data_IF_228522360538
#
_entry.id   IF_228522360538
#
_cell.length_a   1.000
_cell.length_b   1.000
_cell.length_c   1.000
_cell.angle_alpha   90.00
_cell.angle_beta   90.00
_cell.angle_gamma   90.00
#
_symmetry.space_group_name_H-M   'P 1'
#
loop_
_entity.id
_entity.type
_entity.pdbx_description
1 polymer ?
#
# COMPACT_ATOMS: atom_id res chain seq x y z
N UNK A 1 -56.48 -17.86 59.85
CA UNK A 1 -55.50 -16.46 59.37
C UNK A 1 -55.11 -17.17 58.11
N UNK A 2 -56.08 -16.58 57.12
CA UNK A 2 -55.01 -16.66 55.25
C UNK A 2 -54.39 -15.96 54.92
N UNK A 3 -52.74 -16.03 54.75
CA UNK A 3 -52.21 -15.62 53.75
C UNK A 3 -52.02 -15.77 52.44
N UNK A 4 -52.35 -15.27 51.51
CA UNK A 4 -52.36 -15.23 49.97
C UNK A 4 -51.16 -14.72 49.29
N UNK A 5 -49.88 -15.15 48.97
CA UNK A 5 -48.71 -15.12 48.15
C UNK A 5 -49.21 -14.74 46.78
N UNK A 6 -49.26 -13.24 46.62
CA UNK A 6 -49.25 -13.38 45.08
C UNK A 6 -47.63 -13.06 44.65
N UNK A 7 -47.88 -14.25 43.66
CA UNK A 7 -46.47 -13.67 42.87
C UNK A 7 -46.50 -12.85 41.59
N UNK A 8 -45.64 -11.75 41.67
CA UNK A 8 -45.77 -10.93 40.34
C UNK A 8 -44.75 -11.63 39.43
N UNK A 9 -44.97 -11.96 38.04
CA UNK A 9 -43.87 -12.28 37.26
C UNK A 9 -43.37 -11.24 36.13
N UNK A 10 -42.24 -10.45 36.64
CA UNK A 10 -42.07 -9.74 35.54
C UNK A 10 -40.94 -10.33 34.59
N UNK A 11 -41.81 -10.29 33.48
CA UNK A 11 -40.95 -10.59 32.09
C UNK A 11 -39.98 -9.77 31.37
N UNK A 12 -38.47 -9.91 31.88
CA UNK A 12 -37.28 -8.94 31.16
C UNK A 12 -37.65 -9.01 29.71
N UNK A 13 -38.23 -8.75 28.90
CA UNK A 13 -38.13 -9.05 26.84
C UNK A 13 -35.83 -8.54 27.04
N UNK A 14 -35.35 -9.29 27.02
CA UNK A 14 -33.97 -9.02 26.49
C UNK A 14 -33.96 -8.59 24.89
N UNK A 15 -34.03 -7.88 24.39
CA UNK A 15 -33.62 -7.17 23.22
C UNK A 15 -32.11 -7.86 23.25
N UNK A 16 -31.88 -9.61 22.62
CA UNK A 16 -30.76 -10.23 22.12
C UNK A 16 -30.64 -9.22 20.49
N UNK A 17 -29.35 -8.51 21.55
CA UNK A 17 -28.85 -7.86 19.49
C UNK A 17 -28.04 -9.13 19.26
N UNK A 18 -28.88 -9.57 17.78
CA UNK A 18 -28.24 -10.71 17.18
C UNK A 18 -26.62 -10.01 16.87
N UNK A 19 -25.24 -10.20 17.97
CA UNK A 19 -24.23 -10.17 17.35
C UNK A 19 -23.77 -10.57 16.08
N UNK A 20 -23.20 -9.18 15.07
CA UNK A 20 -22.96 -9.55 13.90
C UNK A 20 -21.75 -10.71 13.90
N UNK A 21 -21.77 -12.14 13.67
CA UNK A 21 -21.03 -12.91 14.08
C UNK A 21 -18.87 -12.88 13.56
N UNK A 22 -19.52 -11.61 12.05
CA UNK A 22 -17.74 -11.97 11.89
C UNK A 22 -18.24 -10.19 11.20
N UNK A 23 -17.56 -9.41 11.15
CA UNK A 23 -17.17 -7.76 10.56
C UNK A 23 -17.00 -8.31 8.67
N UNK A 24 -18.37 -7.49 8.32
CA UNK A 24 -18.58 -7.28 6.74
C UNK A 24 -17.26 -6.12 5.98
N UNK A 25 -16.36 -6.40 5.22
CA UNK A 25 -15.29 -5.24 4.69
C UNK A 25 -15.94 -5.63 2.84
N UNK A 26 -16.07 -4.14 2.45
CA UNK A 26 -16.44 -4.10 1.28
C UNK A 26 -15.21 -3.78 0.48
N UNK A 27 -14.29 -4.22 0.04
CA UNK A 27 -13.49 -4.21 -0.94
C UNK A 27 -13.41 -4.48 -2.58
N UNK A 28 -12.77 -3.11 -2.43
CA UNK A 28 -12.87 -1.96 -3.77
C UNK A 28 -11.89 -1.98 -4.93
N UNK A 29 -11.97 -2.55 -6.37
CA UNK A 29 -10.92 -2.59 -7.32
C UNK A 29 -11.63 -1.72 -8.49
N UNK A 30 -10.40 -1.04 -9.10
CA UNK A 30 -11.07 -0.45 -10.44
C UNK A 30 -11.20 -1.46 -11.64
N UNK A 31 -12.19 -1.15 -12.28
CA UNK A 31 -12.42 -2.02 -13.40
C UNK A 31 -12.15 -0.92 -14.77
N UNK A 32 -11.13 -0.03 -14.93
CA UNK A 32 -10.26 0.66 -15.90
C UNK A 32 -9.29 -0.12 -16.70
N UNK A 33 -8.45 -1.31 -16.00
CA UNK A 33 -7.56 -2.12 -16.46
C UNK A 33 -7.96 -2.41 -18.10
N UNK A 34 -7.17 -2.43 -18.76
CA UNK A 34 -7.58 -3.65 -20.40
C UNK A 34 -6.34 -4.16 -21.15
N UNK A 35 -6.90 -5.22 -21.32
CA UNK A 35 -5.38 -5.86 -21.96
C UNK A 35 -5.85 -5.93 -23.75
N UNK A 36 -4.67 -6.12 -24.67
CA UNK A 36 -5.32 -5.94 -26.14
C UNK A 36 -4.93 -7.68 -26.55
N UNK A 37 -5.17 -8.07 -27.49
CA UNK A 37 -5.13 -9.19 -27.40
C UNK A 37 -4.02 -9.63 -27.67
N UNK A 38 -2.27 -9.34 -27.55
CA UNK A 38 -1.62 -9.91 -27.35
C UNK A 38 -1.14 -10.10 -25.94
N UNK A 39 -2.17 -10.00 -24.53
CA UNK A 39 -2.45 -9.82 -23.49
C UNK A 39 -1.35 -8.73 -23.19
N UNK A 40 -0.86 -8.08 -23.44
CA UNK A 40 -0.40 -6.48 -22.91
C UNK A 40 -1.20 -5.48 -22.15
N UNK A 41 -0.96 -5.08 -21.37
CA UNK A 41 -1.56 -3.81 -20.33
C UNK A 41 -1.99 -2.68 -21.30
N UNK A 42 -2.56 -2.07 -21.97
CA UNK A 42 -2.57 -0.96 -22.47
C UNK A 42 -3.93 -0.31 -21.84
N UNK A 43 -4.22 0.13 -20.49
CA UNK A 43 -5.47 0.33 -19.75
C UNK A 43 -4.67 0.12 -18.16
N UNK A 44 -4.17 0.98 -17.15
CA UNK A 44 -3.94 0.13 -16.03
C UNK A 44 -4.91 0.16 -15.29
N UNK A 45 -4.56 -1.20 -14.38
CA UNK A 45 -5.64 -1.90 -13.61
C UNK A 45 -5.58 -1.40 -12.22
N UNK A 46 -5.89 -2.07 -11.54
CA UNK A 46 -5.91 -2.61 -9.62
C UNK A 46 -4.62 -3.16 -9.10
N UNK A 47 -3.93 -2.67 -8.65
CA UNK A 47 -2.17 -3.36 -7.61
C UNK A 47 -2.98 -4.75 -6.79
N UNK A 48 -2.53 -5.86 -8.05
CA UNK A 48 -2.56 -7.57 -7.69
C UNK A 48 -2.63 -7.54 -6.31
N UNK A 49 -1.10 -7.65 -5.48
CA UNK A 49 -0.43 -7.79 -4.50
C UNK A 49 -1.22 -6.85 -3.62
N UNK A 50 -2.01 -5.78 -3.88
CA UNK A 50 -2.01 -4.76 -2.55
C UNK A 50 -3.79 -5.64 -2.27
N UNK A 51 -4.58 -6.04 -3.37
CA UNK A 51 -5.83 -6.80 -2.91
C UNK A 51 -5.47 -8.11 -2.19
N UNK A 52 -4.20 -9.05 -2.74
CA UNK A 52 -4.02 -10.21 -1.63
C UNK A 52 -3.54 -10.44 -0.51
N UNK A 53 -2.66 -9.08 -0.02
CA UNK A 53 -2.09 -9.08 0.87
C UNK A 53 -3.13 -8.39 1.91
N UNK A 54 -3.93 -7.50 1.61
CA UNK A 54 -5.02 -6.83 2.42
C UNK A 54 -6.33 -8.01 2.37
N UNK A 55 -6.86 -8.63 2.01
CA UNK A 55 -7.83 -10.28 1.75
C UNK A 55 -6.88 -11.13 2.44
N UNK A 56 -5.65 -11.35 2.26
CA UNK A 56 -5.18 -12.42 3.46
C UNK A 56 -5.14 -11.71 5.11
N UNK A 57 -4.83 -10.88 5.21
CA UNK A 57 -5.01 -9.94 6.11
C UNK A 57 -6.95 -9.69 6.87
N UNK A 58 -7.62 -9.69 6.03
CA UNK A 58 -8.91 -9.54 6.48
C UNK A 58 -8.97 -11.32 6.71
N UNK A 59 -8.85 -12.28 5.79
CA UNK A 59 -9.63 -13.35 5.84
C UNK A 59 -8.70 -14.38 7.60
N UNK A 60 -7.15 -13.75 7.72
CA UNK A 60 -6.91 -14.50 8.67
C UNK A 60 -7.41 -13.74 10.01
N UNK A 61 -8.49 -12.71 10.43
CA UNK A 61 -9.13 -11.99 11.22
C UNK A 61 -10.44 -12.48 11.30
N UNK A 62 -11.04 -13.54 10.48
CA UNK A 62 -12.49 -13.60 10.60
C UNK A 62 -13.30 -13.05 9.54
N UNK A 63 -12.63 -11.99 9.28
CA UNK A 63 -13.59 -10.63 8.40
C UNK A 63 -14.00 -10.93 7.09
N UNK A 64 -15.38 -11.03 6.63
CA UNK A 64 -15.78 -11.72 5.63
C UNK A 64 -15.76 -9.84 4.29
N UNK A 65 -15.45 -10.83 3.23
CA UNK A 65 -14.74 -9.87 2.33
C UNK A 65 -15.87 -9.92 1.68
N UNK A 66 -16.63 -8.91 0.66
CA UNK A 66 -17.18 -8.86 -0.66
C UNK A 66 -16.27 -7.82 -1.59
N UNK A 67 -15.98 -8.71 -2.58
CA UNK A 67 -15.13 -7.47 -3.93
C UNK A 67 -16.12 -7.42 -4.96
N UNK A 68 -16.33 -6.02 -5.07
CA UNK A 68 -16.86 -4.79 -5.89
C UNK A 68 -15.83 -3.87 -6.61
N UNK A 69 -16.50 -3.92 -7.89
CA UNK A 69 -16.14 -3.06 -8.84
C UNK A 69 -16.96 -2.33 -9.65
N UNK A 70 -16.79 -0.98 -10.01
CA UNK A 70 -17.52 -0.51 -10.75
C UNK A 70 -18.80 -1.05 -11.63
N UNK A 71 -17.94 -2.02 -12.75
CA UNK A 71 -18.89 -2.34 -14.20
C UNK A 71 -19.08 -3.79 -13.19
N UNK A 72 -18.72 -4.37 -11.97
CA UNK A 72 -18.95 -5.81 -11.70
C UNK A 72 -18.39 -6.76 -12.76
N UNK A 73 -18.11 -8.03 -12.26
CA UNK A 73 -17.43 -8.93 -13.16
C UNK A 73 -16.18 -9.05 -12.96
N UNK A 74 -15.06 -9.70 -14.08
CA UNK A 74 -13.66 -10.10 -13.37
C UNK A 74 -12.78 -8.62 -14.09
N UNK A 75 -12.24 -7.39 -12.95
CA UNK A 75 -11.18 -6.21 -13.29
C UNK A 75 -10.21 -7.14 -14.01
N UNK A 76 -9.47 -6.25 -14.39
CA UNK A 76 -7.99 -6.35 -14.87
C UNK A 76 -6.82 -5.97 -13.83
N UNK A 77 -6.41 -6.60 -13.40
CA UNK A 77 -4.86 -6.29 -12.76
C UNK A 77 -4.08 -5.43 -13.44
N UNK A 78 -3.18 -4.34 -12.82
CA UNK A 78 -1.71 -4.74 -13.76
C UNK A 78 -0.66 -5.95 -13.61
N UNK A 79 0.27 -5.83 -14.11
CA UNK A 79 1.21 -6.87 -14.58
C UNK A 79 2.02 -7.21 -12.54
N UNK A 80 1.63 -8.62 -12.31
CA UNK A 80 2.03 -8.91 -10.92
C UNK A 80 3.03 -10.12 -10.80
N UNK A 81 3.47 -10.82 -9.79
CA UNK A 81 4.42 -11.62 -10.05
C UNK A 81 3.45 -12.97 -9.25
N UNK A 82 3.19 -13.63 -10.06
CA UNK A 82 2.43 -15.06 -9.83
C UNK A 82 2.97 -15.91 -8.58
N UNK A 83 4.69 -15.74 -8.14
CA UNK A 83 5.52 -16.83 -6.74
C UNK A 83 5.62 -15.75 -5.94
N UNK A 84 4.97 -14.80 -5.70
CA UNK A 84 4.87 -14.04 -4.35
C UNK A 84 4.08 -14.85 -3.86
N UNK A 85 4.42 -14.93 -2.28
CA UNK A 85 3.67 -15.96 -1.15
C UNK A 85 2.37 -15.45 -0.92
N UNK A 86 2.11 -13.92 -0.95
CA UNK A 86 0.33 -13.74 -1.17
C UNK A 86 -0.09 -13.75 -2.06
N UNK A 87 0.18 -13.54 -3.35
CA UNK A 87 -0.30 -13.75 -4.96
C UNK A 87 -0.71 -14.84 -4.82
N UNK A 88 0.33 -15.86 -4.36
CA UNK A 88 -0.07 -17.63 -4.59
C UNK A 88 -1.19 -17.66 -3.52
N UNK A 89 -1.24 -17.53 -2.55
CA UNK A 89 -2.40 -17.76 -1.20
C UNK A 89 -3.47 -17.23 -1.87
N UNK A 90 -3.54 -15.86 -2.72
CA UNK A 90 -4.74 -15.31 -3.43
C UNK A 90 -5.34 -16.75 -4.16
N UNK A 91 -4.61 -17.44 -5.53
CA UNK A 91 -4.72 -17.60 -6.23
C UNK A 91 -4.81 -18.96 -5.88
N UNK A 92 -4.50 -19.53 -5.23
CA UNK A 92 -4.54 -20.89 -4.55
C UNK A 92 -5.83 -21.19 -3.58
N UNK A 93 -6.70 -19.77 -2.95
CA UNK A 93 -7.90 -19.70 -2.91
C UNK A 93 -9.30 -19.83 -3.57
N UNK A 94 -9.89 -20.80 -3.99
CA UNK A 94 -10.90 -20.88 -5.02
C UNK A 94 -12.11 -19.99 -4.81
N UNK A 95 -12.78 -19.82 -3.59
CA UNK A 95 -13.60 -18.68 -3.16
C UNK A 95 -13.02 -17.46 -3.39
N UNK A 96 -11.94 -17.13 -3.14
CA UNK A 96 -10.96 -15.43 -3.47
C UNK A 96 -11.15 -15.52 -4.52
N UNK A 97 -10.85 -16.14 -5.89
CA UNK A 97 -11.20 -16.45 -6.95
C UNK A 97 -12.28 -16.07 -7.54
N UNK A 98 -13.19 -16.65 -7.15
CA UNK A 98 -15.05 -16.99 -7.58
C UNK A 98 -15.26 -15.23 -7.27
N UNK A 99 -14.86 -14.93 -6.06
CA UNK A 99 -15.23 -13.19 -5.75
C UNK A 99 -14.54 -12.24 -6.95
N UNK A 100 -13.24 -12.91 -7.29
CA UNK A 100 -12.72 -12.24 -7.94
C UNK A 100 -12.86 -12.02 -9.80
N UNK A 101 -13.54 -13.16 -9.70
CA UNK A 101 -13.50 -13.25 -11.29
C UNK A 101 -15.36 -12.39 -11.77
N UNK A 102 -15.57 -12.82 -10.39
CA UNK A 102 -17.98 -12.55 -10.43
C UNK A 102 -17.65 -11.23 -9.36
N UNK A 103 -16.86 -9.92 -9.29
CA UNK A 103 -17.49 -8.54 -8.72
C UNK A 103 -18.62 -8.39 -8.58
N UNK A 104 -18.86 -8.21 -7.53
CA UNK A 104 -20.46 -7.11 -7.37
C UNK A 104 -20.14 -5.54 -8.19
N UNK A 105 -21.12 -5.07 -9.08
CA UNK A 105 -21.02 -4.04 -9.81
C UNK A 105 -21.22 -3.34 -8.34
N UNK A 106 -20.89 -2.45 -8.09
CA UNK A 106 -20.64 -1.34 -7.22
C UNK A 106 -22.62 -0.62 -6.96
N UNK A 107 -23.28 -0.13 -8.03
CA UNK A 107 -24.46 0.61 -8.04
C UNK A 107 -25.50 -0.30 -7.06
N UNK A 108 -25.18 -2.01 -7.14
CA UNK A 108 -26.16 -2.89 -6.51
C UNK A 108 -25.67 -3.15 -5.36
N UNK A 109 -24.76 -2.58 -4.49
CA UNK A 109 -24.17 -2.81 -3.08
C UNK A 109 -24.94 -1.60 -2.13
N UNK A 110 -25.21 -2.56 -1.34
CA UNK A 110 -26.58 -1.74 0.16
C UNK A 110 -25.43 -1.40 0.96
N UNK A 111 -24.70 -0.04 1.11
CA UNK A 111 -23.95 0.01 2.24
C UNK A 111 -24.02 -0.15 3.80
N UNK A 112 -24.98 -0.62 4.14
CA UNK A 112 -25.99 -0.59 5.68
C UNK A 112 -24.95 -2.28 5.53
N UNK A 113 -25.44 -3.75 4.88
CA UNK A 113 -24.22 -4.34 5.19
C UNK A 113 -22.98 -4.29 5.50
N UNK A 114 -22.64 -3.17 5.48
CA UNK A 114 -20.50 -3.62 5.52
C UNK A 114 -20.07 -2.44 7.28
N UNK A 115 -19.04 -3.12 7.25
CA UNK A 115 -18.85 -2.28 8.87
C UNK A 115 -17.89 -1.56 8.43
N UNK A 116 -17.68 -1.50 6.99
CA UNK A 116 -16.23 -1.10 6.33
C UNK A 116 -15.92 -0.97 4.92
N UNK A 117 -15.04 -0.24 4.11
CA UNK A 117 -14.65 -0.54 2.73
C UNK A 117 -13.02 -0.06 2.51
N UNK A 118 -12.62 -1.14 1.71
CA UNK A 118 -11.59 -1.01 1.59
C UNK A 118 -11.08 -1.20 0.35
N UNK A 119 -10.71 0.63 -0.29
CA UNK A 119 -10.19 0.90 -1.29
C UNK A 119 -8.89 0.12 -1.97
N UNK A 120 -8.50 -1.02 -2.97
CA UNK A 120 -7.30 -1.27 -3.24
C UNK A 120 -7.06 -0.27 -4.24
N UNK A 121 -5.33 0.53 -4.15
CA UNK A 121 -4.79 1.26 -5.07
C UNK A 121 -4.74 0.27 -6.54
N UNK A 122 -3.17 0.58 -7.34
CA UNK A 122 -2.77 0.60 -8.28
C UNK A 122 -3.10 1.84 -9.55
N UNK A 123 -2.73 1.66 -10.60
CA UNK A 123 -3.05 2.85 -11.48
C UNK A 123 -4.28 3.31 -12.13
N UNK A 124 -5.69 2.30 -12.10
CA UNK A 124 -6.79 1.99 -12.09
C UNK A 124 -7.52 3.18 -11.69
N UNK A 125 -7.53 3.89 -10.29
CA UNK A 125 -8.26 4.51 -9.57
C UNK A 125 -8.41 5.85 -10.02
N UNK A 126 -6.81 6.02 -10.34
CA UNK A 126 -6.86 7.66 -10.94
C UNK A 126 -7.82 7.69 -12.39
N UNK A 127 -8.44 6.80 -12.86
CA UNK A 127 -9.19 7.45 -14.00
C UNK A 127 -10.79 6.58 -14.07
N UNK A 128 -11.23 5.84 -12.96
CA UNK A 128 -12.74 5.40 -12.88
C UNK A 128 -13.31 5.61 -11.43
N UNK A 129 -12.68 5.74 -10.42
CA UNK A 129 -12.91 5.35 -8.87
C UNK A 129 -13.43 6.84 -8.37
N UNK A 130 -12.41 7.88 -8.86
CA UNK A 130 -12.67 9.00 -8.02
C UNK A 130 -14.09 9.80 -8.91
N UNK A 131 -14.78 9.43 -9.78
CA UNK A 131 -15.24 10.39 -10.54
C UNK A 131 -16.66 8.90 -10.28
N UNK A 132 -16.57 8.29 -9.21
CA UNK A 132 -17.71 7.24 -9.79
C UNK A 132 -18.74 7.35 -8.38
N UNK A 133 -19.84 7.85 -8.97
CA UNK A 133 -21.14 8.70 -7.85
C UNK A 133 -21.44 8.07 -6.94
N UNK A 134 -21.45 6.39 -7.16
CA UNK A 134 -22.34 4.71 -6.44
C UNK A 134 -21.09 4.88 -5.18
N UNK A 135 -19.76 5.12 -5.83
CA UNK A 135 -18.72 4.31 -5.15
C UNK A 135 -18.58 6.03 -3.76
N UNK A 136 -18.92 6.91 -4.25
CA UNK A 136 -18.95 7.81 -3.16
C UNK A 136 -20.33 7.73 -2.35
N UNK A 137 -20.86 7.47 -2.67
CA UNK A 137 -22.01 7.73 -1.98
C UNK A 137 -22.31 6.31 -1.07
N UNK A 138 -21.53 5.15 -1.47
CA UNK A 138 -21.03 4.08 -0.61
C UNK A 138 -20.44 4.16 0.59
N UNK A 139 -19.17 5.12 0.64
CA UNK A 139 -18.13 5.50 1.53
C UNK A 139 -18.53 6.65 2.02
N UNK A 140 -19.37 7.70 1.79
CA UNK A 140 -19.83 8.52 2.72
C UNK A 140 -21.11 7.65 3.94
N UNK A 141 -21.95 6.88 2.97
CA UNK A 141 -22.56 6.36 3.94
C UNK A 141 -21.99 5.06 5.26
N UNK A 142 -20.72 4.72 4.67
CA UNK A 142 -20.23 3.36 5.40
C UNK A 142 -19.75 4.48 6.60
N UNK A 143 -19.18 5.97 6.02
CA UNK A 143 -18.43 6.75 7.39
C UNK A 143 -19.13 7.36 8.39
N UNK A 144 -20.06 8.01 8.02
CA UNK A 144 -21.86 8.66 8.60
C UNK A 144 -22.18 7.25 9.53
N UNK A 145 -22.43 6.15 9.34
CA UNK A 145 -22.80 5.36 10.09
C UNK A 145 -21.52 4.55 11.18
N UNK A 146 -20.53 4.50 11.23
CA UNK A 146 -19.27 5.33 11.97
C UNK A 146 -18.89 3.94 11.78
N UNK A 147 -18.95 3.26 10.32
CA UNK A 147 -17.91 1.97 9.46
C UNK A 147 -16.79 2.81 9.15
N UNK A 148 -15.52 1.79 9.10
CA UNK A 148 -14.12 1.94 8.99
C UNK A 148 -13.85 2.69 7.29
N UNK A 149 -13.16 3.38 6.90
CA UNK A 149 -12.90 3.69 5.14
C UNK A 149 -11.21 3.45 5.92
N UNK A 150 -11.23 2.21 4.86
CA UNK A 150 -9.56 2.33 4.04
C UNK A 150 -9.24 2.60 2.73
N UNK A 151 -8.21 2.92 2.58
CA UNK A 151 -7.67 3.08 1.26
C UNK A 151 -5.95 3.06 0.96
N UNK A 152 -5.56 2.73 -0.12
CA UNK A 152 -3.90 2.62 -0.06
C UNK A 152 -3.82 2.52 -1.09
N UNK A 153 -2.23 3.53 -1.62
CA UNK A 153 -1.52 3.80 -2.59
C UNK A 153 -2.40 4.77 -3.66
N UNK A 154 -3.10 4.27 -4.75
CA UNK A 154 -3.87 5.08 -5.13
C UNK A 154 -5.67 5.38 -5.28
N UNK A 155 -5.72 4.10 -4.23
CA UNK A 155 -6.96 3.76 -3.60
C UNK A 155 -7.17 5.50 -2.85
N UNK A 156 -7.10 6.37 -2.39
CA UNK A 156 -6.93 7.26 -2.19
C UNK A 156 -7.89 8.25 -2.87
N UNK A 157 -7.78 7.90 -4.10
CA UNK A 157 -8.17 9.27 -5.67
C UNK A 157 -9.80 8.57 -5.13
N UNK A 158 -10.66 7.66 -5.03
CA UNK A 158 -11.42 7.23 -4.69
C UNK A 158 -12.42 8.04 -3.41
N UNK A 159 -11.69 8.74 -2.60
CA UNK A 159 -11.77 9.70 -1.63
C UNK A 159 -12.25 11.11 -1.78
N UNK A 160 -11.23 11.72 -3.03
CA UNK A 160 -10.57 13.25 -3.22
C UNK A 160 -12.34 14.27 -3.51
N UNK A 161 -12.97 13.24 -4.20
CA UNK A 161 -14.81 13.90 -4.34
C UNK A 161 -15.96 13.10 -3.38
N UNK A 162 -15.62 12.40 -2.28
CA UNK A 162 -16.61 11.95 -1.65
C UNK A 162 -17.11 13.11 -0.66
N UNK A 163 -18.47 13.23 -0.34
CA UNK A 163 -18.99 14.57 0.28
C UNK A 163 -19.98 14.29 1.27
N UNK A 164 -19.79 14.32 2.77
CA UNK A 164 -21.06 14.04 3.31
C UNK A 164 -22.15 14.54 3.75
N UNK A 165 -22.95 14.25 4.46
CA UNK A 165 -24.29 15.30 4.52
C UNK A 165 -24.23 16.62 5.05
N UNK A 166 -23.15 17.33 5.46
CA UNK A 166 -22.93 18.64 5.94
C UNK A 166 -22.28 19.59 5.07
N UNK A 167 -22.10 18.54 3.40
CA UNK A 167 -21.52 19.14 2.36
C UNK A 167 -19.94 19.23 2.18
N UNK A 168 -19.53 19.02 3.51
CA UNK A 168 -17.81 18.98 3.55
C UNK A 168 -17.26 17.24 2.54
N UNK A 169 -16.33 18.16 2.41
CA UNK A 169 -15.38 16.61 1.95
C UNK A 169 -14.99 15.85 2.70
N UNK A 170 -15.19 14.20 2.91
CA UNK A 170 -14.74 13.45 3.75
C UNK A 170 -13.36 13.86 4.37
N UNK A 171 -12.17 14.10 3.27
CA UNK A 171 -11.16 14.29 3.75
C UNK A 171 -10.54 15.64 4.17
N UNK A 172 -11.30 17.02 4.21
CA UNK A 172 -11.59 18.10 4.54
C UNK A 172 -11.25 17.88 6.33
N UNK A 173 -10.33 18.48 6.63
CA UNK A 173 -9.51 18.94 7.92
C UNK A 173 -9.06 17.53 8.50
N UNK A 174 -9.03 16.79 7.55
CA UNK A 174 -8.41 15.10 8.20
C UNK A 174 -6.81 14.50 7.61
N UNK A 175 -6.06 13.94 8.29
CA UNK A 175 -4.92 13.21 8.35
C UNK A 175 -5.28 12.28 7.42
N UNK A 176 -4.58 12.05 6.19
CA UNK A 176 -4.62 11.32 5.34
C UNK A 176 -2.99 11.05 4.14
N UNK A 177 -2.39 10.48 3.76
CA UNK A 177 -1.74 9.59 2.74
C UNK A 177 -2.32 9.00 1.55
N UNK A 178 -1.81 8.79 0.78
CA UNK A 178 -1.74 7.53 -0.96
C UNK A 178 -0.36 8.20 -0.90
N UNK A 179 -0.20 6.96 -2.67
CA UNK A 179 0.90 7.38 -3.27
C UNK A 179 1.60 8.74 -3.39
N UNK A 180 2.76 9.58 -3.22
CA UNK A 180 3.09 10.51 -3.30
C UNK A 180 3.50 10.84 -4.37
N UNK A 181 3.67 12.61 -4.41
CA UNK A 181 3.78 13.04 -5.71
C UNK A 181 5.39 12.42 -6.51
N UNK A 182 6.38 12.31 -5.52
CA UNK A 182 8.06 11.96 -5.63
C UNK A 182 7.50 10.01 -6.13
N UNK A 183 6.61 9.38 -5.10
CA UNK A 183 6.93 8.09 -6.05
C UNK A 183 6.09 7.97 -7.70
N UNK A 184 5.16 8.46 -7.68
CA UNK A 184 4.58 9.28 -8.97
C UNK A 184 5.67 9.96 -10.28
N UNK A 185 6.46 10.68 -9.88
CA UNK A 185 7.55 10.85 -10.78
C UNK A 185 8.70 9.52 -10.46
N UNK A 186 8.90 8.90 -9.95
CA UNK A 186 9.74 7.71 -9.83
C UNK A 186 9.18 6.84 -10.78
N UNK A 187 8.28 6.47 -10.75
CA UNK A 187 7.34 4.56 -10.72
C UNK A 187 6.34 5.45 -11.83
N UNK A 188 5.66 6.45 -12.25
CA UNK A 188 4.37 6.96 -12.82
C UNK A 188 4.63 7.03 -14.33
N UNK A 189 5.84 7.09 -14.84
CA UNK A 189 6.25 7.86 -16.41
C UNK A 189 5.18 6.96 -17.52
N UNK A 190 4.79 6.12 -17.54
CA UNK A 190 3.45 5.38 -18.46
C UNK A 190 2.18 5.97 -18.63
N UNK A 191 1.80 6.47 -17.03
CA UNK A 191 0.60 6.59 -17.36
C UNK A 191 0.32 8.09 -16.34
N UNK A 192 1.24 8.76 -15.79
CA UNK A 192 1.31 10.01 -15.07
C UNK A 192 0.25 11.50 -15.89
N UNK A 193 0.89 11.39 -17.24
CA UNK A 193 0.71 12.71 -18.20
C UNK A 193 -0.88 12.27 -18.67
N UNK A 194 -1.29 11.12 -18.39
CA UNK A 194 -3.22 10.88 -18.90
C UNK A 194 -3.86 11.01 -17.56
N UNK A 195 -3.47 11.33 -15.94
CA UNK A 195 -4.54 11.84 -14.86
C UNK A 195 -4.43 13.07 -14.96
N UNK A 196 -5.86 13.21 -14.38
CA UNK A 196 -6.29 14.53 -14.17
C UNK A 196 -6.39 15.46 -13.50
N UNK A 197 -5.49 14.53 -12.44
CA UNK A 197 -4.87 15.76 -11.40
C UNK A 197 -3.35 14.49 -10.38
N UNK A 198 -2.87 15.14 -9.91
CA UNK A 198 -1.68 14.23 -9.06
C UNK A 198 -2.63 14.04 -8.28
N UNK A 199 -2.86 12.81 -6.83
CA UNK A 199 -3.14 12.27 -5.95
C UNK A 199 -2.98 13.30 -5.01
N UNK A 200 -1.54 13.22 -4.20
CA UNK A 200 -1.42 13.50 -3.18
C UNK A 200 -1.63 15.57 -3.03
N UNK A 201 -1.78 16.66 -5.28
CA UNK A 201 -1.93 17.35 -4.86
C UNK A 201 -3.87 17.99 -4.98
N UNK A 202 -4.17 16.98 -4.97
CA UNK A 202 -5.76 16.69 -5.29
C UNK A 202 -6.78 16.71 -3.90
N UNK A 203 -5.94 15.90 -2.88
CA UNK A 203 -5.73 15.60 -1.20
C UNK A 203 -5.93 17.10 -0.93
N UNK A 204 -4.69 17.69 -0.94
CA UNK A 204 -4.79 18.81 -0.13
C UNK A 204 -5.47 19.96 -0.70
N UNK A 205 -5.99 19.97 -2.13
CA UNK A 205 -6.86 21.09 -2.39
C UNK A 205 -7.95 20.75 -1.86
N UNK A 206 -8.32 19.37 -1.61
CA UNK A 206 -10.01 19.08 -0.64
C UNK A 206 -9.83 19.40 0.51
N UNK A 207 -8.74 19.70 1.31
CA UNK A 207 -8.26 20.52 2.74
C UNK A 207 -8.20 19.33 3.67
N UNK A 208 -7.22 18.25 2.75
CA UNK A 208 -6.69 17.64 3.72
C UNK A 208 -5.19 17.74 4.31
N UNK A 209 -5.18 17.26 5.79
CA UNK A 209 -3.56 16.88 6.26
C UNK A 209 -2.85 16.11 5.58
N UNK A 210 -2.06 16.23 4.33
CA UNK A 210 -1.28 15.03 3.59
C UNK A 210 0.02 14.93 4.57
N UNK A 211 -0.11 13.72 4.83
CA UNK A 211 1.07 12.75 5.70
C UNK A 211 1.64 11.93 4.99
N UNK A 212 3.23 12.08 4.83
CA UNK A 212 3.73 11.20 4.07
C UNK A 212 5.33 10.86 4.51
N UNK A 213 5.32 9.46 4.32
CA UNK A 213 7.44 8.96 4.71
C UNK A 213 7.91 9.15 3.19
N UNK A 214 9.10 8.64 3.83
CA UNK A 214 10.23 9.09 2.15
C UNK A 214 9.56 7.49 1.32
N UNK A 215 9.99 7.63 -0.23
CA UNK A 215 9.60 7.19 -1.31
C UNK A 215 10.10 5.13 -1.15
N UNK A 216 8.74 4.81 -0.99
CA UNK A 216 8.72 3.28 -0.84
C UNK A 216 8.09 3.13 0.97
N UNK A 217 8.57 3.93 1.42
CA UNK A 217 8.34 3.44 3.06
C UNK A 217 7.14 2.83 3.75
N UNK A 218 6.91 2.26 4.27
CA UNK A 218 5.37 2.10 4.96
C UNK A 218 5.27 3.27 6.21
N UNK A 219 3.92 3.78 5.72
CA UNK A 219 3.39 4.77 6.00
C UNK A 219 1.61 4.61 6.04
N UNK A 220 1.50 4.63 7.48
CA UNK A 220 -0.32 4.39 7.47
C UNK A 220 -0.69 5.21 8.36
N UNK A 221 -1.85 6.38 7.58
CA UNK A 221 -2.30 7.42 8.58
C UNK A 221 -3.41 6.98 8.91
N UNK A 222 -3.62 7.48 9.80
CA UNK A 222 -4.95 6.73 10.91
C UNK A 222 -5.80 8.38 11.33
N UNK A 223 -7.18 8.62 11.09
CA UNK A 223 -7.55 9.90 11.57
C UNK A 223 -9.49 9.36 12.05
N UNK A 224 -9.40 9.13 13.04
CA UNK A 224 -10.73 8.64 13.12
C UNK A 224 -11.05 7.17 12.56
N UNK A 225 -12.10 6.88 11.88
CA UNK A 225 -12.30 6.18 10.92
C UNK A 225 -11.73 6.22 9.82
N UNK A 226 -11.12 7.13 9.69
CA UNK A 226 -10.36 6.82 8.03
C UNK A 226 -9.01 6.52 8.03
N UNK A 227 -8.39 5.60 7.33
CA UNK A 227 -6.82 4.71 7.44
C UNK A 227 -6.69 4.65 6.28
N UNK A 228 -5.37 5.61 5.99
CA UNK A 228 -4.68 5.62 4.33
C UNK A 228 -3.62 4.88 4.84
N UNK A 229 -3.06 4.61 3.33
CA UNK A 229 -1.71 3.93 3.15
C UNK A 229 -1.08 4.04 2.00
N UNK A 230 0.29 4.68 2.07
CA UNK A 230 1.14 5.56 1.34
C UNK A 230 1.13 4.63 0.02
N UNK A 231 1.41 3.56 -0.01
CA UNK A 231 2.18 2.54 -1.40
C UNK A 231 1.71 1.13 -1.13
N UNK A 232 2.24 0.36 -2.02
CA UNK A 232 2.26 -1.10 -1.79
C UNK A 232 3.00 -2.10 -0.36
N UNK A 233 3.65 -1.41 -0.43
CA UNK A 233 4.22 -1.51 0.80
C UNK A 233 3.64 -0.99 2.30
N UNK A 234 2.61 -0.64 2.15
CA UNK A 234 1.80 0.04 3.75
C UNK A 234 0.62 -0.89 3.31
N UNK A 235 0.62 -1.44 2.27
CA UNK A 235 -1.22 -2.35 2.17
C UNK A 235 -1.31 -3.45 3.91
N UNK A 236 -0.42 -4.16 4.02
CA UNK A 236 -0.52 -5.22 5.02
C UNK A 236 -1.05 -4.04 6.81
N UNK A 237 -0.46 -3.28 6.74
CA UNK A 237 -0.25 -2.36 7.86
C UNK A 237 -1.52 -1.75 8.24
N UNK A 238 -2.25 -1.20 7.11
CA UNK A 238 -3.32 -0.44 6.47
C UNK A 238 -4.27 -1.25 6.75
N UNK A 239 -4.35 -2.84 6.77
CA UNK A 239 -5.63 -3.49 6.11
C UNK A 239 -5.48 -3.64 7.92
N UNK A 240 -4.40 -4.03 8.40
CA UNK A 240 -4.21 -4.45 10.16
C UNK A 240 -4.56 -3.20 10.81
N UNK A 241 -4.56 -2.08 10.97
CA UNK A 241 -5.06 -1.04 11.33
C UNK A 241 -6.59 -0.81 11.61
N UNK A 242 -6.61 -1.38 10.29
CA UNK A 242 -9.05 -1.54 9.61
C UNK A 242 -8.91 -2.86 10.88
N UNK A 243 -8.64 -3.54 10.82
CA UNK A 243 -9.16 -4.71 11.94
C UNK A 243 -9.16 -4.72 12.89
N UNK A 244 -8.19 -3.58 13.54
CA UNK A 244 -8.22 -2.77 15.04
C UNK A 244 -9.58 -2.31 15.23
N UNK A 245 -9.91 -1.31 13.89
CA UNK A 245 -10.78 -0.64 13.88
C UNK A 245 -12.01 -0.47 14.11
N UNK A 246 -12.24 -1.99 12.76
CA UNK A 246 -13.24 -3.36 13.32
C UNK A 246 -13.24 -3.63 14.97
N UNK A 247 -12.61 -3.06 15.32
CA UNK A 247 -12.93 -4.15 17.41
C UNK A 247 -12.58 -5.61 17.02
N UNK A 248 -11.61 -6.16 16.00
CA UNK A 248 -11.23 -7.55 15.93
C UNK A 248 -10.08 -7.35 16.53
N UNK A 249 -9.43 -8.68 17.50
CA UNK A 249 -8.47 -8.64 18.09
C UNK A 249 -7.40 -9.06 16.75
N UNK A 250 -6.09 -8.27 16.81
CA UNK A 250 -5.32 -8.14 15.97
C UNK A 250 -4.26 -9.46 15.89
N UNK A 251 -3.93 -10.54 15.28
CA UNK A 251 -3.23 -11.42 15.55
C UNK A 251 -1.82 -11.11 15.21
N UNK A 252 -1.22 -12.33 15.72
CA UNK A 252 0.65 -11.54 15.17
C UNK A 252 0.56 -11.49 13.59
N UNK A 253 1.58 -9.95 13.20
CA UNK A 253 1.37 -10.13 11.57
C UNK A 253 2.58 -10.71 11.24
N UNK A 254 2.06 -10.86 9.88
CA UNK A 254 2.60 -11.51 8.80
C UNK A 254 3.78 -10.92 8.01
N UNK A 255 4.96 -11.54 7.95
CA UNK A 255 5.95 -10.60 7.44
C UNK A 255 6.16 -11.27 6.08
N UNK A 256 6.04 -10.69 4.68
CA UNK A 256 6.61 -10.67 3.53
C UNK A 256 7.23 -10.25 3.26
N UNK A 257 8.18 -10.64 2.60
CA UNK A 257 9.73 -10.59 2.52
C UNK A 257 9.86 -8.72 1.52
N UNK A 258 9.21 -8.47 0.93
CA UNK A 258 9.09 -7.24 0.27
C UNK A 258 8.98 -6.38 1.57
N UNK A 259 8.03 -6.40 2.12
CA UNK A 259 7.45 -5.68 3.45
C UNK A 259 8.72 -5.48 4.45
N UNK A 260 9.15 -6.49 4.57
CA UNK A 260 10.16 -7.22 5.82
C UNK A 260 11.35 -6.35 5.41
N UNK A 261 11.46 -6.08 4.33
CA UNK A 261 12.92 -5.78 3.60
C UNK A 261 12.81 -4.25 3.35
N UNK A 262 11.63 -3.51 3.54
CA UNK A 262 10.99 -2.19 3.45
C UNK A 262 11.38 -1.86 5.49
N UNK A 263 10.72 -2.43 5.99
CA UNK A 263 10.67 -2.43 7.16
C UNK A 263 12.50 -2.47 7.84
N UNK A 264 13.46 -3.37 7.36
CA UNK A 264 14.59 -3.20 7.29
C UNK A 264 15.46 -1.81 7.10
N UNK A 265 14.97 -1.77 6.26
CA UNK A 265 15.62 -0.43 5.99
C UNK A 265 15.28 1.26 6.61
N UNK A 266 14.21 0.93 7.07
CA UNK A 266 13.94 2.06 7.65
C UNK A 266 14.43 1.52 9.41
N UNK A 267 14.50 0.32 10.00
CA UNK A 267 15.07 0.52 10.91
C UNK A 267 16.87 0.50 10.81
N UNK A 268 17.33 0.46 9.48
CA UNK A 268 18.77 0.81 8.95
C UNK A 268 19.37 2.44 9.57
N UNK A 269 17.73 2.94 9.35
CA UNK A 269 17.63 4.69 8.78
C UNK A 269 17.82 4.46 10.49
N UNK A 270 17.56 4.21 11.01
CA UNK A 270 17.52 3.96 12.82
C UNK A 270 18.40 4.37 13.79
N UNK A 271 18.54 2.30 13.42
CA UNK A 271 19.88 1.90 14.45
C UNK A 271 20.29 0.99 13.30
N UNK A 272 21.36 1.47 12.48
CA UNK A 272 22.41 0.58 11.44
C UNK A 272 22.81 -0.67 12.07
N UNK A 273 23.35 -0.91 13.72
CA UNK A 273 24.22 -1.56 14.13
C UNK A 273 22.90 -2.86 14.20
N UNK A 274 21.95 -2.39 14.43
CA UNK A 274 20.49 -3.31 14.99
C UNK A 274 19.85 -4.06 13.72
N UNK A 275 20.12 -3.33 13.00
CA UNK A 275 19.69 -3.47 11.14
C UNK A 275 20.14 -4.40 10.46
N UNK A 276 21.74 -4.48 10.67
CA UNK A 276 22.39 -5.49 10.58
C UNK A 276 22.32 -6.71 11.17
N UNK A 277 22.47 -6.38 12.27
CA UNK A 277 22.44 -7.99 13.00
C UNK A 277 20.96 -8.62 12.99
N UNK A 278 19.92 -7.95 12.69
CA UNK A 278 18.54 -8.52 12.60
C UNK A 278 18.40 -9.12 11.04
N UNK A 279 19.23 -9.03 9.70
CA UNK A 279 19.23 -9.14 8.65
C UNK A 279 20.07 -10.54 9.06
N UNK A 280 21.31 -10.41 9.82
CA UNK A 280 22.48 -11.72 9.53
C UNK A 280 21.46 -12.66 10.23
N UNK A 281 20.62 -12.53 10.98
CA UNK A 281 20.00 -13.70 12.14
C UNK A 281 18.66 -14.16 11.28
N UNK A 282 18.04 -13.73 10.46
CA UNK A 282 17.15 -13.73 9.44
C UNK A 282 17.00 -13.69 8.19
N UNK A 283 18.32 -13.79 7.37
CA UNK A 283 18.66 -13.62 5.54
C UNK A 283 17.15 -13.74 4.86
N UNK A 284 16.90 -15.11 5.11
CA UNK A 284 16.18 -15.44 4.08
C UNK A 284 14.33 -14.98 4.14
N UNK A 285 14.53 -14.18 5.66
CA UNK A 285 13.32 -13.50 4.97
C UNK A 285 13.10 -12.26 4.43
N UNK A 286 14.36 -11.83 4.25
CA UNK A 286 14.28 -10.57 3.36
C UNK A 286 15.05 -10.58 1.73
N UNK A 287 14.25 -10.05 1.45
CA UNK A 287 14.68 -9.99 -0.58
C UNK A 287 15.16 -8.66 -0.60
N UNK A 288 16.70 -9.37 -1.10
CA UNK A 288 17.69 -8.78 -1.22
C UNK A 288 17.52 -8.02 -2.93
N UNK A 289 17.20 -8.31 -3.78
CA UNK A 289 16.45 -7.60 -4.85
C UNK A 289 15.82 -6.34 -4.57
N UNK A 290 15.09 -6.50 -3.29
CA UNK A 290 14.01 -5.20 -2.59
C UNK A 290 15.07 -4.39 -2.22
N UNK A 291 15.98 -4.79 -1.06
CA UNK A 291 17.24 -3.85 -0.77
C UNK A 291 18.06 -3.19 -1.21
N UNK A 292 18.33 -3.61 -2.64
CA UNK A 292 18.97 -3.22 -3.45
C UNK A 292 18.43 -2.09 -4.22
N UNK A 293 17.05 -2.48 -4.69
CA UNK A 293 16.50 -1.09 -4.99
C UNK A 293 15.88 -0.17 -4.40
N UNK A 294 15.22 -0.48 -3.28
CA UNK A 294 15.48 0.55 -2.14
C UNK A 294 17.06 1.34 -2.29
N UNK A 295 17.74 0.73 -1.43
CA UNK A 295 19.15 1.89 -1.87
C UNK A 295 19.38 2.53 -2.79
N UNK A 296 19.15 2.31 -4.29
CA UNK A 296 19.32 2.93 -5.30
C UNK A 296 17.97 4.05 -5.47
N UNK A 297 16.54 3.83 -5.12
CA UNK A 297 15.86 4.65 -5.22
C UNK A 297 15.87 5.84 -4.58
N UNK A 298 16.43 5.54 -3.33
CA UNK A 298 16.57 6.19 -2.07
C UNK A 298 17.47 7.32 -2.18
N UNK A 299 18.62 6.90 -2.72
CA UNK A 299 20.02 7.82 -3.34
C UNK A 299 19.56 8.71 -4.68
N UNK A 300 19.03 7.84 -5.46
CA UNK A 300 18.52 8.93 -6.67
C UNK A 300 17.41 9.82 -6.44
N UNK A 301 16.61 9.51 -5.67
CA UNK A 301 15.35 10.72 -5.21
C UNK A 301 16.34 11.43 -3.92
N UNK A 302 16.62 11.67 -3.46
CA UNK A 302 17.36 11.98 -1.72
C UNK A 302 17.35 13.23 -2.31
N UNK A 303 16.79 13.78 -1.47
CA UNK A 303 16.51 15.80 -1.31
C UNK A 303 17.91 16.34 -0.29
N UNK A 304 18.19 15.62 0.40
CA UNK A 304 18.86 16.36 1.26
C UNK A 304 20.42 15.73 1.61
N UNK A 305 21.71 15.58 1.79
CA UNK A 305 22.83 15.29 1.91
C UNK A 305 22.97 14.44 3.04
N UNK A 306 21.92 14.51 4.04
CA UNK A 306 21.57 13.29 5.02
C UNK A 306 21.26 11.82 4.47
N UNK A 307 19.94 12.11 3.71
CA UNK A 307 19.62 11.31 2.50
C UNK A 307 20.57 10.78 2.04
N UNK A 308 21.14 11.13 0.97
CA UNK A 308 22.37 10.83 0.09
C UNK A 308 23.32 9.57 1.32
N UNK A 309 23.71 10.54 2.25
CA UNK A 309 24.38 9.81 3.24
C UNK A 309 24.20 8.38 3.47
N UNK A 310 22.80 8.22 4.23
CA UNK A 310 22.21 7.17 5.06
C UNK A 310 22.14 6.10 3.91
N UNK A 311 21.78 6.68 2.82
CA UNK A 311 21.33 5.76 1.99
C UNK A 311 22.28 5.09 1.09
N UNK A 312 23.43 5.75 1.04
CA UNK A 312 24.67 5.09 0.80
C UNK A 312 25.47 4.15 1.19
N UNK A 313 25.34 4.53 2.99
CA UNK A 313 25.79 3.53 3.61
C UNK A 313 25.08 2.50 3.92
N UNK A 314 23.69 2.38 3.09
CA UNK A 314 22.94 1.36 3.44
C UNK A 314 23.07 0.44 2.26
N UNK A 315 23.53 1.05 1.09
CA UNK A 315 23.60 0.64 -0.35
C UNK A 315 25.27 -0.55 -0.56
N UNK A 316 25.94 0.75 0.19
CA UNK A 316 27.18 -0.48 0.42
C UNK A 316 26.96 -1.75 1.43
N UNK A 317 25.93 -1.48 2.06
CA UNK A 317 25.97 -2.46 3.03
C UNK A 317 25.55 -3.72 2.52
N UNK A 318 24.46 -3.63 1.20
CA UNK A 318 23.82 -4.27 0.33
C UNK A 318 24.99 -4.78 -0.35
N UNK A 319 25.93 -4.07 -0.80
CA UNK A 319 26.98 -4.34 -1.98
C UNK A 319 27.76 -5.52 -1.47
N UNK A 320 27.89 -5.73 0.33
CA UNK A 320 28.42 -7.10 0.63
C UNK A 320 27.68 -8.51 0.04
N UNK A 321 26.73 -8.00 0.16
CA UNK A 321 25.95 -9.25 -0.25
C UNK A 321 25.02 -9.72 -1.34
N UNK A 322 25.33 -8.75 -2.56
CA UNK A 322 25.06 -9.04 -3.72
C UNK A 322 25.71 -7.77 -4.29
N UNK A 323 26.10 -8.07 -5.43
CA UNK A 323 26.66 -6.93 -6.58
C UNK A 323 25.87 -7.40 -8.02
N UNK A 324 25.82 -5.61 -8.32
CA UNK A 324 25.28 -5.01 -9.86
C UNK A 324 25.66 -3.75 -10.44
N UNK A 325 25.72 -3.63 -11.44
CA UNK A 325 26.61 -2.25 -11.76
C UNK A 325 26.11 -1.16 -11.75
N UNK A 326 24.34 -1.07 -11.53
CA UNK A 326 23.79 0.18 -11.79
C UNK A 326 23.76 0.29 -9.50
N UNK A 327 23.65 -0.80 -8.61
CA UNK A 327 24.32 -0.44 -7.48
C UNK A 327 26.01 0.42 -7.65
N UNK A 328 26.90 -0.25 -8.05
CA UNK A 328 28.49 0.28 -7.86
C UNK A 328 28.18 1.49 -8.19
N UNK A 329 27.37 1.71 -10.02
CA UNK A 329 27.35 3.76 -10.29
C UNK A 329 26.68 4.57 -9.18
N UNK A 330 25.66 3.69 -8.49
CA UNK A 330 24.54 4.47 -7.78
C UNK A 330 25.59 4.86 -6.58
N UNK A 331 26.54 4.31 -5.69
CA UNK A 331 27.22 4.64 -4.64
C UNK A 331 28.15 5.30 -5.05
N UNK A 332 28.65 5.26 -6.52
CA UNK A 332 29.92 6.21 -6.63
C UNK A 332 29.13 7.39 -7.34
N UNK A 333 27.84 7.60 -7.41
CA UNK A 333 27.43 8.80 -7.80
C UNK A 333 27.13 9.59 -6.37
N UNK A 334 26.23 9.00 -5.58
CA UNK A 334 26.20 9.53 -4.14
C UNK A 334 27.56 9.79 -3.62
N UNK A 335 28.77 9.40 -3.75
CA UNK A 335 29.86 9.84 -3.10
C UNK A 335 30.34 11.13 -3.94
N UNK A 336 30.11 11.22 -5.12
CA UNK A 336 30.89 12.43 -5.82
C UNK A 336 29.56 14.10 -5.02
N UNK A 337 27.98 13.31 -4.80
CA UNK A 337 27.35 14.08 -4.31
C UNK A 337 27.57 14.41 -2.92
N UNK A 338 28.39 13.40 -2.31
CA UNK A 338 28.79 14.04 -0.64
C UNK A 338 30.24 14.65 -0.92
N UNK A 339 30.85 15.62 -1.52
CA UNK A 339 31.80 15.88 -2.28
C UNK A 339 33.07 14.80 -1.67
N UNK A 340 33.14 13.54 -1.89
CA UNK A 340 34.11 12.24 -2.03
C UNK A 340 34.34 11.28 -2.70
N UNK A 341 35.46 12.30 -3.96
CA UNK A 341 35.60 11.73 -5.10
C UNK A 341 36.53 10.74 -4.84
N UNK A 342 37.57 10.38 -4.11
CA UNK A 342 38.36 9.44 -3.49
C UNK A 342 37.66 7.80 -3.42
N UNK A 343 36.61 8.41 -2.52
CA UNK A 343 35.99 7.13 -2.25
C UNK A 343 34.74 6.71 -3.98
N UNK A 344 34.70 7.74 -4.42
CA UNK A 344 34.33 7.55 -5.80
C UNK A 344 34.51 6.70 -6.85
N UNK A 345 36.03 7.42 -6.83
CA UNK A 345 37.09 6.51 -7.74
C UNK A 345 37.08 5.21 -6.95
N UNK A 346 37.71 4.74 -6.22
CA UNK A 346 38.24 3.81 -5.25
C UNK A 346 37.05 2.85 -5.59
N UNK A 347 35.87 3.15 -5.54
CA UNK A 347 33.85 2.50 -6.14
C UNK A 347 34.24 1.89 -7.48
N UNK A 348 34.62 2.78 -8.55
CA UNK A 348 34.65 2.66 -9.54
C UNK A 348 35.59 1.42 -10.36
N UNK A 349 36.59 2.05 -9.70
CA UNK A 349 37.83 1.00 -10.16
C UNK A 349 37.71 -0.24 -9.75
N UNK A 350 36.90 -0.54 -8.33
CA UNK A 350 36.70 -1.87 -7.81
C UNK A 350 35.67 -2.79 -8.61
N UNK A 351 34.99 -1.55 -9.19
CA UNK A 351 33.89 -1.97 -9.78
C UNK A 351 33.92 -2.53 -11.41
N UNK A 352 34.87 -1.61 -11.97
CA UNK A 352 35.51 -2.19 -13.08
C UNK A 352 36.31 -3.33 -13.37
N UNK A 353 36.89 -3.73 -12.62
CA UNK A 353 37.60 -5.21 -12.46
C UNK A 353 36.49 -6.16 -12.07
N UNK A 354 35.34 -6.20 -11.87
CA UNK A 354 34.04 -7.06 -11.78
C UNK A 354 33.17 -6.57 -12.93
N UNK A 355 33.21 -5.73 -13.40
CA UNK A 355 32.39 -5.80 -14.47
C UNK A 355 33.17 -4.46 -15.45
N UNK A 356 34.34 -5.28 -16.28
CA UNK A 356 34.96 -4.99 -16.89
C UNK A 356 34.37 -4.33 -18.61
N UNK A 357 33.30 -5.26 -18.93
CA UNK A 357 32.59 -4.83 -20.42
C UNK A 357 31.44 -3.53 -19.92
N UNK A 358 31.18 -3.13 -18.61
CA UNK A 358 30.12 -2.22 -18.62
C UNK A 358 30.72 -0.84 -18.77
N UNK A 359 30.30 -0.43 -20.08
CA UNK A 359 30.59 1.04 -20.68
C UNK A 359 30.43 1.85 -19.48
N UNK A 360 29.29 2.38 -18.75
CA UNK A 360 28.88 3.47 -17.94
C UNK A 360 29.77 3.77 -16.78
N UNK A 361 30.15 2.17 -16.54
CA UNK A 361 31.69 2.26 -15.43
C UNK A 361 32.30 3.29 -16.02
N UNK A 362 32.99 2.99 -17.14
CA UNK A 362 34.01 3.39 -18.10
C UNK A 362 34.30 4.83 -18.36
N UNK A 363 32.90 5.14 -18.75
CA UNK A 363 32.77 6.24 -19.00
C UNK A 363 32.54 7.57 -18.03
N UNK A 364 31.95 7.09 -16.78
CA UNK A 364 32.02 7.44 -15.72
C UNK A 364 33.35 7.61 -15.18
N UNK A 365 34.59 7.29 -14.88
CA UNK A 365 35.77 6.78 -14.20
C UNK A 365 36.61 8.14 -15.47
N UNK A 366 36.51 7.81 -16.44
CA UNK A 366 36.83 8.90 -17.64
C UNK A 366 36.33 10.65 -17.31
N UNK A 367 35.52 10.56 -16.72
CA UNK A 367 34.87 12.01 -16.55
C UNK A 367 34.74 12.59 -14.47
N UNK A 368 35.86 11.76 -14.43
CA UNK A 368 35.87 12.28 -12.91
C UNK A 368 37.80 12.45 -13.11
#
# INVERSE_FOLDING_TARGET
MNKLLTLTCAALVSTASIAKDSPQVLMVLSSYGKLDKEQNLVQPGYEFGELSKAYHVFQRHGIDVTIASPQGGKPVADKYDKSTQYNQLFLQDSEALSALENTLALKNIEPSKFDGVFVVGGKGPMFDLYKHAPLQNIISQIYESKGVVGAVCHGPAALVDVQLSDGSYLVAGKRVNGFTNQEEMAFGKKWRDQFAFLLEDKLKERGAIFEKDGLMLNQVTIDGNLITGQNPFSTVDTARAMVTHLGVEALPPIEYQDDASVKLYELFLRDEVLAKKTYESKSDSYNLNMLAMIGVFQIRHAQTEYQVESSARFLSYVLTKTSHPVMELTLAKAYIRLNQPEKAMNQLTKSAKKYPKNQQIKSFIASL
#
